data_IF_845024552189
#
_entry.id   IF_845024552189
#
_cell.length_a   1.000
_cell.length_b   1.000
_cell.length_c   1.000
_cell.angle_alpha   90.00
_cell.angle_beta   90.00
_cell.angle_gamma   90.00
#
_symmetry.space_group_name_H-M   'P 1'
#
loop_
_entity.id
_entity.type
_entity.pdbx_description
1 polymer ?
#
# COMPACT_ATOMS: atom_id res chain seq x y z
N UNK A 1 16.14 20.85 -11.82
CA UNK A 1 15.19 19.99 -10.78
C UNK A 1 13.75 20.08 -11.23
N UNK A 2 12.80 18.64 -10.82
CA UNK A 2 11.54 18.84 -11.72
C UNK A 2 10.21 18.86 -10.68
N UNK A 3 9.93 20.30 -11.42
CA UNK A 3 9.15 20.29 -10.21
C UNK A 3 8.06 19.39 -9.31
N UNK A 4 7.53 18.26 -9.71
CA UNK A 4 6.94 17.17 -9.38
C UNK A 4 7.08 16.82 -8.18
N UNK A 5 8.44 16.58 -7.54
CA UNK A 5 9.60 15.95 -7.08
C UNK A 5 9.75 17.09 -5.46
N UNK A 6 9.14 17.92 -5.78
CA UNK A 6 8.97 18.75 -4.37
C UNK A 6 7.68 19.31 -3.86
N UNK A 7 6.58 18.49 -4.51
CA UNK A 7 5.21 18.46 -3.87
C UNK A 7 5.36 18.09 -1.96
N UNK A 8 4.62 18.81 -1.38
CA UNK A 8 4.55 19.16 0.04
C UNK A 8 4.20 18.16 0.56
N UNK A 9 4.34 17.33 1.38
CA UNK A 9 3.31 16.15 2.32
C UNK A 9 3.54 16.74 3.90
N UNK A 10 2.38 16.30 4.76
CA UNK A 10 2.72 16.61 6.35
C UNK A 10 2.95 15.46 7.10
N UNK A 11 3.32 15.39 8.40
CA UNK A 11 3.47 14.08 9.14
C UNK A 11 2.72 14.26 9.67
N UNK A 12 2.06 13.01 10.47
CA UNK A 12 0.79 12.65 11.03
C UNK A 12 1.01 11.65 12.18
N UNK A 13 0.59 11.48 13.04
CA UNK A 13 0.69 10.74 14.11
C UNK A 13 0.20 8.96 14.04
N UNK A 14 0.93 8.11 14.63
CA UNK A 14 0.76 6.94 14.20
C UNK A 14 -0.73 6.28 14.06
N UNK A 15 -1.98 6.96 15.30
CA UNK A 15 -3.28 6.58 15.48
C UNK A 15 -3.62 6.93 14.20
N UNK A 16 -2.94 7.81 13.40
CA UNK A 16 -4.29 8.32 12.06
C UNK A 16 -4.47 7.14 11.30
N UNK A 17 -3.84 6.12 11.37
CA UNK A 17 -3.85 4.60 10.35
C UNK A 17 -5.56 4.50 10.92
N UNK A 18 -6.18 4.24 12.26
CA UNK A 18 -7.13 3.96 12.74
C UNK A 18 -8.51 4.62 11.97
N UNK A 19 -8.18 6.17 11.77
CA UNK A 19 -8.86 6.82 10.54
C UNK A 19 -9.29 6.39 9.56
N UNK A 20 -7.96 5.85 8.81
CA UNK A 20 -8.06 5.79 7.57
C UNK A 20 -8.85 4.12 7.30
N UNK A 21 -8.43 3.71 8.34
CA UNK A 21 -9.50 2.49 8.09
C UNK A 21 -10.15 2.41 8.56
N UNK A 22 -10.63 3.86 9.04
CA UNK A 22 -12.57 3.82 9.58
C UNK A 22 -12.96 4.55 7.73
N UNK A 23 -12.59 4.95 7.36
CA UNK A 23 -12.69 5.47 5.97
C UNK A 23 -12.69 4.69 4.37
N UNK A 24 -11.81 3.81 5.18
CA UNK A 24 -11.56 2.41 4.19
C UNK A 24 -13.06 1.60 4.11
N UNK A 25 -13.61 1.57 5.31
CA UNK A 25 -14.95 1.00 5.80
C UNK A 25 -16.20 1.64 5.26
N UNK A 26 -16.08 3.33 5.33
CA UNK A 26 -17.04 4.01 5.47
C UNK A 26 -17.02 4.46 3.52
N UNK A 27 -16.04 4.24 2.88
CA UNK A 27 -16.15 3.82 1.58
C UNK A 27 -16.85 2.91 0.86
N UNK A 28 -16.26 1.67 1.45
CA UNK A 28 -17.52 0.48 1.43
C UNK A 28 -18.89 0.54 1.66
N UNK A 29 -19.14 0.87 2.86
CA UNK A 29 -20.60 1.06 3.08
C UNK A 29 -21.30 1.97 2.05
N UNK A 30 -20.80 3.02 2.00
CA UNK A 30 -21.22 3.91 0.65
C UNK A 30 -21.39 3.25 -0.81
N UNK A 31 -21.08 2.51 -0.96
CA UNK A 31 -21.22 1.71 -2.54
C UNK A 31 -21.22 0.18 -2.27
N UNK A 32 -21.46 -0.76 -1.34
CA UNK A 32 -21.05 -2.19 -1.46
C UNK A 32 -21.14 -3.01 -2.81
N UNK A 33 -22.02 -2.52 -3.24
CA UNK A 33 -21.80 -3.67 -4.62
C UNK A 33 -21.23 -3.13 -5.32
N UNK A 34 -21.06 -1.84 -6.35
CA UNK A 34 -19.93 -1.45 -7.29
C UNK A 34 -18.19 -1.97 -6.55
N UNK A 35 -17.92 -1.74 -5.04
CA UNK A 35 -16.78 -2.55 -4.39
C UNK A 35 -16.76 -4.12 -4.90
N UNK A 36 -17.48 -4.76 -4.31
CA UNK A 36 -17.72 -6.23 -4.37
C UNK A 36 -17.74 -6.72 -5.68
N UNK A 37 -18.21 -5.98 -6.44
CA UNK A 37 -17.79 -6.14 -8.36
C UNK A 37 -16.30 -5.30 -8.58
N UNK A 38 -15.79 -4.96 -7.92
CA UNK A 38 -14.21 -4.43 -8.40
C UNK A 38 -13.76 -5.81 -7.42
N UNK A 39 -13.63 -6.11 -6.82
CA UNK A 39 -13.30 -6.77 -5.76
C UNK A 39 -13.36 -8.69 -6.31
N UNK A 40 -14.07 -8.98 -7.02
CA UNK A 40 -14.69 -9.91 -7.51
C UNK A 40 -13.70 -9.82 -9.28
N UNK A 41 -13.51 -8.81 -9.83
CA UNK A 41 -13.05 -8.77 -11.01
C UNK A 41 -11.50 -8.95 -10.22
N UNK A 42 -11.16 -8.29 -9.63
CA UNK A 42 -9.66 -8.14 -9.03
C UNK A 42 -8.95 -9.87 -9.13
N UNK A 43 -10.37 -10.84 -7.97
CA UNK A 43 -10.03 -11.93 -8.19
C UNK A 43 -9.93 -13.02 -9.03
N UNK A 44 -10.96 -12.64 -9.82
CA UNK A 44 -11.23 -13.38 -11.41
C UNK A 44 -9.73 -13.50 -12.04
N UNK A 45 -9.33 -12.00 -12.13
CA UNK A 45 -7.96 -11.58 -13.16
C UNK A 45 -6.68 -12.29 -12.64
N UNK A 46 -6.62 -12.45 -10.75
CA UNK A 46 -5.66 -12.73 -10.04
C UNK A 46 -5.27 -14.41 -10.34
N UNK A 47 -6.88 -14.81 -10.28
CA UNK A 47 -7.10 -16.58 -10.68
C UNK A 47 -6.84 -16.98 -11.78
N UNK A 48 -7.17 -15.98 -12.66
CA UNK A 48 -6.66 -16.41 -14.78
C UNK A 48 -5.32 -16.35 -14.67
N UNK A 49 -4.14 -15.05 -13.99
CA UNK A 49 -3.04 -14.97 -13.96
C UNK A 49 -2.49 -16.27 -13.45
N UNK A 50 -3.01 -16.78 -12.50
CA UNK A 50 -2.06 -17.75 -11.82
C UNK A 50 -2.17 -19.40 -12.69
N UNK A 51 -2.90 -19.21 -13.65
CA UNK A 51 -2.54 -20.74 -15.02
C UNK A 51 -2.18 -20.50 -15.86
N UNK A 52 -1.01 -18.96 -15.78
CA UNK A 52 -0.33 -18.60 -16.85
C UNK A 52 1.29 -18.70 -16.40
N UNK A 53 2.26 -19.83 -17.43
CA UNK A 53 3.66 -19.56 -17.26
C UNK A 53 3.83 -18.34 -16.84
N UNK A 54 4.62 -18.02 -15.35
CA UNK A 54 5.07 -16.51 -14.96
C UNK A 54 3.74 -15.67 -14.47
N UNK A 55 2.56 -16.48 -14.57
CA UNK A 55 1.21 -15.74 -14.03
C UNK A 55 1.82 -14.67 -12.68
N UNK A 56 2.71 -15.76 -11.41
CA UNK A 56 2.94 -14.75 -10.39
C UNK A 56 3.83 -13.46 -10.77
N UNK A 57 4.80 -13.42 -11.49
CA UNK A 57 5.57 -12.22 -11.88
C UNK A 57 4.31 -11.44 -12.71
N UNK A 58 3.33 -11.46 -13.25
CA UNK A 58 2.05 -10.85 -13.83
C UNK A 58 1.30 -10.29 -12.89
N UNK A 59 0.96 -10.86 -12.00
CA UNK A 59 -0.01 -10.71 -10.68
C UNK A 59 1.21 -9.48 -10.39
N UNK A 60 2.45 -9.43 -9.81
CA UNK A 60 3.04 -8.35 -9.10
C UNK A 60 3.16 -7.10 -9.73
N UNK A 61 3.51 -7.39 -11.18
CA UNK A 61 3.38 -6.16 -12.11
C UNK A 61 2.03 -5.65 -12.29
N UNK A 62 1.05 -5.95 -12.16
CA UNK A 62 -0.03 -5.58 -12.18
C UNK A 62 -0.53 -5.09 -11.02
N UNK A 63 -0.05 -5.25 -9.93
CA UNK A 63 -0.57 -5.18 -8.63
C UNK A 63 -0.43 -3.43 -8.65
N UNK A 64 0.16 -2.61 -8.73
CA UNK A 64 -0.03 -0.88 -8.63
C UNK A 64 -1.18 -0.65 -9.53
N UNK A 65 -1.42 -1.07 -11.08
CA UNK A 65 -1.95 -0.56 -11.61
C UNK A 65 -4.04 -1.14 -11.11
N UNK A 66 -3.78 -2.59 -10.80
CA UNK A 66 -5.12 -2.62 -10.03
C UNK A 66 -5.39 -2.11 -8.61
N UNK A 67 -4.79 -2.38 -8.02
CA UNK A 67 -4.81 -1.37 -7.07
C UNK A 67 -5.27 0.02 -7.03
N UNK A 68 -4.52 0.78 -7.99
CA UNK A 68 -5.08 1.98 -8.18
C UNK A 68 -6.06 2.19 -8.48
N UNK A 69 -6.90 1.54 -9.41
CA UNK A 69 -8.22 1.25 -9.60
C UNK A 69 -9.27 1.74 -8.53
N UNK A 70 -8.85 0.81 -7.55
CA UNK A 70 -9.38 1.01 -6.26
C UNK A 70 -9.51 2.20 -5.44
N UNK A 71 -8.06 3.01 -5.31
CA UNK A 71 -7.83 3.66 -5.12
C UNK A 71 -8.55 4.93 -5.56
N UNK A 72 -8.85 5.31 -7.10
CA UNK A 72 -9.03 6.18 -8.01
C UNK A 72 -10.82 6.28 -7.73
N UNK A 73 -11.53 4.96 -7.84
CA UNK A 73 -12.82 4.76 -7.40
C UNK A 73 -12.95 5.47 -5.98
N UNK A 74 -12.69 4.91 -4.90
CA UNK A 74 -12.78 5.87 -3.37
C UNK A 74 -12.74 7.10 -3.60
N UNK A 75 -11.91 7.91 -4.45
CA UNK A 75 -11.62 9.67 -5.04
C UNK A 75 -12.75 10.14 -5.33
N UNK A 76 -13.25 9.29 -6.33
CA UNK A 76 -14.72 9.93 -6.97
C UNK A 76 -15.71 9.40 -6.34
N UNK A 77 -15.93 8.61 -5.33
CA UNK A 77 -17.01 8.56 -4.64
C UNK A 77 -16.76 9.48 -3.52
N UNK A 78 -15.48 9.47 -2.73
CA UNK A 78 -15.63 10.56 -2.10
C UNK A 78 -16.09 12.03 -2.23
N UNK A 79 -15.65 12.35 -3.75
CA UNK A 79 -16.30 13.84 -3.89
C UNK A 79 -17.46 14.05 -4.19
N UNK A 80 -18.31 13.08 -5.05
CA UNK A 80 -19.14 13.26 -5.08
C UNK A 80 -20.13 12.89 -4.05
N UNK A 81 -20.04 12.27 -2.73
CA UNK A 81 -20.08 12.21 -1.54
C UNK A 81 -20.51 13.52 -0.50
N UNK A 82 -19.13 13.89 -0.98
CA UNK A 82 -18.82 15.87 -0.88
C UNK A 82 -19.91 16.80 -0.96
N UNK A 83 -20.07 16.56 -2.38
CA UNK A 83 -20.83 17.58 -3.14
C UNK A 83 -22.31 17.31 -2.74
N UNK A 84 -22.93 15.74 -2.71
CA UNK A 84 -24.28 15.43 -2.63
C UNK A 84 -24.56 15.91 -0.85
N UNK A 85 -24.09 15.69 0.16
CA UNK A 85 -23.91 16.43 0.95
C UNK A 85 -23.94 18.00 1.30
N UNK A 86 -23.55 18.33 0.60
CA UNK A 86 -22.95 19.96 0.19
C UNK A 86 -24.61 20.70 0.13
N UNK A 87 -25.24 19.89 -1.02
CA UNK A 87 -26.91 20.13 -1.36
C UNK A 87 -27.92 19.70 -0.45
N UNK A 88 -27.21 18.34 0.34
CA UNK A 88 -29.03 18.15 0.95
C UNK A 88 -28.90 18.68 2.18
N UNK A 89 -30.00 19.28 3.28
CA UNK A 89 -30.25 20.03 4.14
C UNK A 89 -30.05 18.70 4.99
N UNK A 90 -29.43 19.54 6.35
CA UNK A 90 -29.07 19.26 7.46
C UNK A 90 -30.36 17.97 8.08
N UNK A 91 -30.15 17.10 8.45
CA UNK A 91 -31.00 16.33 8.86
C UNK A 91 -32.06 14.77 7.63
N UNK A 92 -31.58 15.44 6.39
CA UNK A 92 -32.14 14.65 5.73
C UNK A 92 -30.98 13.59 4.80
N UNK A 93 -31.40 12.32 4.98
CA UNK A 93 -30.34 11.32 4.25
C UNK A 93 -29.83 11.79 2.83
N UNK A 94 -28.33 11.73 3.34
CA UNK A 94 -27.85 11.55 1.60
C UNK A 94 -28.15 10.33 0.41
N UNK A 95 -28.43 10.92 -0.72
CA UNK A 95 -29.06 9.89 -2.21
C UNK A 95 -27.31 9.55 -2.42
N UNK A 96 -26.87 8.23 -2.31
CA UNK A 96 -26.16 7.29 -2.97
C UNK A 96 -25.37 7.87 -4.15
N UNK A 97 -24.99 9.18 -4.51
CA UNK A 97 -24.50 9.32 -5.97
C UNK A 97 -23.22 8.77 -6.49
N UNK A 98 -23.62 7.50 -6.40
CA UNK A 98 -22.84 6.42 -7.23
C UNK A 98 -22.68 6.71 -8.79
N UNK A 99 -23.69 7.12 -9.08
CA UNK A 99 -24.05 6.40 -10.52
C UNK A 99 -22.71 7.14 -11.79
N UNK A 100 -22.27 6.43 -12.13
CA UNK A 100 -21.10 6.87 -13.14
C UNK A 100 -19.79 6.98 -12.42
N UNK A 101 -19.90 6.98 -11.25
CA UNK A 101 -18.35 7.00 -10.51
C UNK A 101 -17.55 5.61 -10.92
N UNK A 102 -18.03 4.73 -10.97
CA UNK A 102 -17.29 3.54 -11.54
C UNK A 102 -16.57 3.97 -12.97
N UNK A 103 -17.32 4.47 -13.48
CA UNK A 103 -17.13 5.01 -15.42
C UNK A 103 -16.17 5.78 -15.42
N UNK A 104 -15.90 6.91 -14.52
CA UNK A 104 -15.32 8.07 -14.22
C UNK A 104 -14.06 7.70 -13.74
N UNK A 105 -13.98 6.65 -12.93
CA UNK A 105 -13.00 5.77 -12.24
C UNK A 105 -12.54 5.72 -13.38
N UNK A 106 -12.84 4.50 -14.24
CA UNK A 106 -12.30 3.65 -15.00
C UNK A 106 -11.57 4.51 -16.11
N UNK A 107 -12.32 6.04 -16.59
CA UNK A 107 -11.52 6.56 -17.61
C UNK A 107 -10.22 7.30 -17.43
N UNK A 108 -10.20 8.01 -16.02
CA UNK A 108 -8.98 8.49 -15.51
C UNK A 108 -7.97 7.10 -15.19
N UNK A 109 -8.49 5.98 -15.00
CA UNK A 109 -7.53 5.51 -14.76
C UNK A 109 -6.70 4.64 -15.98
N UNK A 110 -7.37 4.04 -17.06
CA UNK A 110 -7.03 4.01 -18.55
C UNK A 110 -6.58 4.99 -18.88
N UNK A 111 -6.31 6.90 -19.56
CA UNK A 111 -5.53 7.52 -19.09
C UNK A 111 -4.03 7.36 -18.31
N UNK A 112 -3.99 6.87 -17.10
CA UNK A 112 -2.95 6.67 -16.36
C UNK A 112 -2.17 4.99 -16.39
N UNK A 113 -2.47 4.43 -16.92
CA UNK A 113 -2.64 2.45 -16.64
C UNK A 113 -0.93 2.57 -17.76
N UNK A 114 -0.66 3.61 -18.49
CA UNK A 114 0.92 3.53 -19.36
C UNK A 114 1.89 3.81 -17.84
N UNK A 115 2.08 5.10 -17.35
CA UNK A 115 2.55 5.66 -16.14
C UNK A 115 2.42 4.47 -15.40
N UNK A 116 1.40 3.80 -14.61
CA UNK A 116 1.08 2.77 -14.00
C UNK A 116 2.18 1.63 -14.37
N UNK A 117 2.23 0.93 -15.09
CA UNK A 117 3.00 0.15 -15.60
C UNK A 117 4.24 -0.11 -15.96
N UNK A 118 4.79 1.65 -16.55
CA UNK A 118 6.05 1.64 -15.78
C UNK A 118 6.27 1.69 -14.40
N UNK A 119 5.60 2.47 -13.96
CA UNK A 119 6.31 2.77 -12.20
C UNK A 119 6.00 0.70 -11.66
N UNK A 120 5.21 0.03 -12.16
CA UNK A 120 5.27 -1.17 -11.70
C UNK A 120 6.78 -1.18 -11.74
N UNK A 121 7.15 -1.90 -13.09
CA UNK A 121 8.58 -1.92 -13.78
C UNK A 121 9.39 -1.63 -12.96
N UNK A 122 9.57 -0.80 -12.51
CA UNK A 122 10.27 0.19 -11.57
C UNK A 122 10.59 -0.29 -10.11
N UNK A 123 9.39 -0.35 -9.58
CA UNK A 123 9.09 -1.14 -8.27
C UNK A 123 9.58 -2.42 -8.08
N UNK A 124 9.51 -3.08 -9.42
CA UNK A 124 9.86 -4.61 -9.21
C UNK A 124 11.07 -4.97 -9.70
N UNK A 125 11.71 -3.89 -10.28
CA UNK A 125 13.10 -3.90 -10.28
C UNK A 125 13.91 -3.61 -9.08
N UNK A 126 13.53 -2.50 -8.91
CA UNK A 126 14.06 -1.91 -7.48
C UNK A 126 14.12 -2.57 -6.18
N UNK A 127 12.71 -3.34 -5.61
CA UNK A 127 12.10 -3.96 -4.63
C UNK A 127 12.82 -5.20 -4.83
N UNK A 128 12.56 -6.09 -6.28
CA UNK A 128 13.72 -6.98 -6.37
C UNK A 128 15.26 -7.03 -6.33
N UNK A 129 16.13 -6.56 -7.18
CA UNK A 129 16.82 -5.83 -6.92
C UNK A 129 17.53 -5.63 -5.16
N UNK A 130 16.79 -4.73 -4.32
CA UNK A 130 16.57 -4.97 -2.74
C UNK A 130 16.57 -5.97 -2.16
N UNK A 131 15.75 -6.82 -2.62
CA UNK A 131 15.26 -8.32 -2.21
C UNK A 131 16.33 -8.97 -2.34
N UNK A 132 16.77 -8.92 -3.54
CA UNK A 132 17.86 -9.74 -4.07
C UNK A 132 19.74 -9.92 -3.28
N UNK A 133 19.42 -8.01 -3.20
CA UNK A 133 21.12 -8.15 -2.22
C UNK A 133 20.89 -8.42 -1.14
N UNK A 134 19.42 -8.45 -0.30
CA UNK A 134 19.53 -8.49 0.97
C UNK A 134 19.86 -9.86 1.25
N UNK A 135 19.06 -10.98 0.38
CA UNK A 135 18.84 -12.40 0.30
C UNK A 135 20.41 -12.86 0.33
N UNK A 136 21.07 -12.56 -1.01
CA UNK A 136 22.51 -12.56 -0.78
C UNK A 136 23.33 -12.39 -0.03
N UNK A 137 23.13 -10.91 0.53
CA UNK A 137 23.94 -10.70 1.75
C UNK A 137 24.17 -11.32 3.25
N UNK A 138 22.96 -11.50 3.64
CA UNK A 138 22.77 -12.16 4.52
C UNK A 138 22.80 -14.16 4.39
N UNK A 139 22.25 -14.32 3.21
CA UNK A 139 22.42 -15.79 2.96
C UNK A 139 24.04 -15.90 2.91
N UNK A 140 25.53 -15.01 2.42
CA UNK A 140 26.33 -15.02 2.64
C UNK A 140 26.93 -15.32 3.90
N UNK A 141 26.59 -14.40 4.78
CA UNK A 141 26.94 -13.98 6.33
C UNK A 141 26.18 -15.39 6.83
N UNK A 142 24.91 -15.88 6.59
CA UNK A 142 24.45 -17.27 7.03
C UNK A 142 25.44 -18.54 6.36
N UNK A 143 25.96 -18.36 5.47
CA UNK A 143 26.51 -19.77 5.00
C UNK A 143 28.03 -19.47 5.68
N UNK A 144 28.79 -18.43 5.61
CA UNK A 144 29.75 -18.13 6.35
C UNK A 144 29.85 -18.32 8.00
N UNK A 145 28.68 -18.89 8.59
CA UNK A 145 28.24 -18.39 9.76
C UNK A 145 27.69 -20.33 9.65
N UNK A 146 27.67 -20.77 9.16
CA UNK A 146 27.30 -21.89 8.73
C UNK A 146 28.81 -22.92 8.60
N UNK A 147 29.63 -22.64 7.96
CA UNK A 147 31.08 -23.24 7.11
C UNK A 147 31.51 -23.19 8.72
N UNK A 148 32.00 -21.97 9.61
CA UNK A 148 32.40 -21.83 10.86
C UNK A 148 32.08 -22.94 11.85
N UNK A 149 30.65 -23.43 12.05
CA UNK A 149 30.02 -24.04 12.66
C UNK A 149 30.32 -25.40 12.30
N UNK A 150 30.80 -26.13 10.72
CA UNK A 150 30.48 -27.24 10.33
C UNK A 150 31.90 -27.42 10.67
N UNK A 151 33.13 -27.04 11.09
CA UNK A 151 34.27 -26.81 11.43
C UNK A 151 34.57 -27.65 13.25
N UNK A 152 33.19 -27.04 13.86
CA UNK A 152 32.66 -27.57 15.33
C UNK A 152 32.83 -29.12 15.78
N UNK A 153 31.90 -30.18 14.65
CA UNK A 153 31.86 -31.53 14.66
C UNK A 153 33.19 -31.84 15.23
N UNK A 154 34.19 -31.46 14.41
CA UNK A 154 35.71 -32.06 14.59
C UNK A 154 36.16 -32.06 15.44
N UNK A 155 35.35 -31.30 16.61
CA UNK A 155 36.10 -30.93 17.99
C UNK A 155 35.20 -31.59 18.95
N UNK A 156 33.68 -32.05 18.91
CA UNK A 156 32.78 -32.93 19.86
C UNK A 156 32.42 -33.97 19.29
N UNK A 157 31.42 -34.56 20.16
CA UNK A 157 31.13 -36.28 19.94
C UNK A 157 30.20 -36.44 18.93
N UNK A 158 30.15 -37.01 17.77
CA UNK A 158 29.35 -37.47 16.89
C UNK A 158 27.98 -37.11 17.23
N UNK A 159 26.88 -37.14 18.28
CA UNK A 159 25.71 -37.06 18.41
C UNK A 159 24.86 -35.65 18.86
N UNK A 160 26.08 -34.89 19.86
CA UNK A 160 26.02 -33.47 20.15
C UNK A 160 26.41 -32.42 19.17
N UNK A 161 27.06 -33.01 18.01
CA UNK A 161 27.83 -32.14 16.54
C UNK A 161 26.86 -32.05 15.87
N UNK A 162 25.94 -33.03 15.66
CA UNK A 162 24.30 -33.26 14.62
C UNK A 162 23.83 -31.98 14.82
N UNK A 163 23.36 -32.33 16.60
CA UNK A 163 22.09 -31.51 17.56
C UNK A 163 22.24 -30.34 17.17
N UNK A 164 24.13 -29.76 17.65
CA UNK A 164 24.11 -28.45 17.56
C UNK A 164 24.33 -27.62 15.95
N UNK A 165 24.61 -28.56 15.22
CA UNK A 165 24.19 -28.11 13.45
C UNK A 165 23.22 -27.63 13.50
N UNK A 166 22.19 -28.46 13.52
CA UNK A 166 20.51 -29.04 13.38
C UNK A 166 19.80 -27.42 13.64
N UNK A 167 20.31 -27.47 15.05
CA UNK A 167 19.72 -25.98 16.18
C UNK A 167 20.49 -24.82 15.25
N UNK A 168 21.88 -25.15 14.82
CA UNK A 168 22.25 -23.78 14.17
C UNK A 168 21.45 -23.00 12.86
N UNK A 169 21.24 -24.24 12.23
CA UNK A 169 20.92 -24.13 10.97
C UNK A 169 19.26 -23.39 11.03
N UNK A 170 18.61 -24.36 11.91
CA UNK A 170 17.03 -23.96 12.34
C UNK A 170 16.50 -22.02 12.86
N UNK A 171 18.66 -21.84 13.44
CA UNK A 171 18.30 -20.66 14.16
C UNK A 171 18.69 -19.18 13.18
N UNK A 172 19.52 -19.80 12.29
CA UNK A 172 19.79 -18.73 11.27
C UNK A 172 19.00 -18.90 10.21
N UNK A 173 17.65 -20.04 9.86
CA UNK A 173 16.85 -19.68 9.05
C UNK A 173 15.79 -18.88 9.49
N UNK A 174 15.62 -18.70 10.68
CA UNK A 174 15.01 -18.25 11.43
C UNK A 174 14.92 -16.16 11.47
N UNK A 175 16.28 -16.39 11.92
CA UNK A 175 17.13 -14.99 11.27
C UNK A 175 16.81 -13.98 9.81
N UNK A 176 17.10 -15.10 9.11
CA UNK A 176 16.56 -14.68 7.71
C UNK A 176 15.69 -14.65 7.48
N UNK A 177 14.63 -15.39 8.07
CA UNK A 177 13.14 -15.26 7.70
C UNK A 177 12.65 -13.57 8.27
N UNK A 178 13.06 -13.43 9.62
CA UNK A 178 12.75 -12.03 10.29
C UNK A 178 13.48 -10.64 9.53
N UNK A 179 14.38 -10.93 9.27
CA UNK A 179 15.38 -10.08 8.03
C UNK A 179 14.56 -9.50 7.13
N UNK A 180 13.92 -11.20 5.92
CA UNK A 180 13.33 -11.11 5.18
C UNK A 180 12.01 -10.40 5.20
N UNK A 181 11.31 -10.78 6.29
CA UNK A 181 9.72 -9.66 6.41
C UNK A 181 10.37 -8.26 6.97
N UNK A 182 10.94 -8.19 7.46
CA UNK A 182 11.51 -6.35 8.17
C UNK A 182 11.99 -6.00 6.68
N UNK A 183 12.58 -6.82 5.71
CA UNK A 183 13.05 -5.65 4.37
C UNK A 183 11.78 -5.57 3.43
N UNK A 184 10.74 -6.48 3.48
CA UNK A 184 9.55 -6.93 2.50
C UNK A 184 8.59 -5.18 3.54
N UNK A 185 8.44 -5.05 4.94
CA UNK A 185 7.48 -4.49 5.41
C UNK A 185 8.77 -2.71 4.92
N UNK A 186 9.95 -2.66 4.81
CA UNK A 186 10.28 -1.45 4.37
C UNK A 186 9.97 -1.05 3.03
N UNK A 187 10.13 -1.75 2.11
CA UNK A 187 9.39 -1.56 0.94
C UNK A 187 8.23 -1.13 0.89
N UNK A 188 7.11 -1.40 1.41
CA UNK A 188 6.23 -1.23 1.42
C UNK A 188 5.57 -0.06 2.12
N UNK A 189 6.36 0.49 3.19
CA UNK A 189 6.62 1.72 3.65
C UNK A 189 6.77 2.39 2.56
N UNK A 190 8.06 2.11 1.79
CA UNK A 190 8.95 3.07 0.57
C UNK A 190 7.71 3.35 -0.59
N UNK A 191 7.21 2.50 -1.19
CA UNK A 191 6.42 2.09 -1.97
C UNK A 191 4.77 2.27 -1.40
N UNK A 192 4.18 2.56 -0.50
CA UNK A 192 3.26 2.41 -0.25
C UNK A 192 1.76 3.96 -0.80
N UNK A 193 2.45 5.23 -1.42
CA UNK A 193 2.14 6.03 -2.20
C UNK A 193 2.29 5.79 -3.54
N UNK A 194 2.91 5.36 -3.93
CA UNK A 194 3.72 5.05 -5.83
C UNK A 194 2.29 5.12 -6.28
N UNK A 195 1.29 4.21 -5.99
CA UNK A 195 0.30 4.53 -6.82
C UNK A 195 -0.51 5.33 -7.28
N UNK A 196 -1.14 6.02 -5.79
CA UNK A 196 -1.84 7.09 -6.01
C UNK A 196 -1.44 8.29 -6.12
N UNK A 197 0.08 8.36 -5.69
CA UNK A 197 0.75 9.33 -6.39
C UNK A 197 0.84 10.05 -8.11
N UNK A 198 1.09 8.41 -8.50
CA UNK A 198 0.70 8.39 -10.50
C UNK A 198 -0.23 8.80 -10.71
N UNK A 199 -1.21 8.26 -9.83
CA UNK A 199 -2.85 7.96 -10.58
C UNK A 199 -3.37 9.43 -10.10
N UNK A 200 -3.23 9.40 -8.99
CA UNK A 200 -4.37 10.96 -8.27
C UNK A 200 -3.29 12.17 -8.39
N UNK A 201 -2.43 12.06 -8.03
CA UNK A 201 -1.23 12.83 -7.95
C UNK A 201 -0.99 13.65 -9.11
N UNK A 202 -0.97 12.54 -10.33
CA UNK A 202 -0.30 12.47 -11.38
C UNK A 202 1.37 12.74 -12.06
N UNK A 203 1.97 12.63 -10.69
CA UNK A 203 3.51 12.52 -10.83
C UNK A 203 4.11 11.95 -11.42
N UNK A 204 5.23 12.31 -12.70
CA UNK A 204 6.11 11.08 -13.06
C UNK A 204 6.55 9.89 -12.12
N UNK A 205 6.50 8.63 -13.00
CA UNK A 205 6.70 7.25 -11.83
C UNK A 205 8.14 7.44 -11.52
N UNK A 206 9.61 7.83 -11.31
CA UNK A 206 10.35 8.27 -10.83
C UNK A 206 10.27 9.12 -9.46
N UNK A 207 9.60 10.17 -10.46
CA UNK A 207 9.75 11.14 -8.93
C UNK A 207 8.58 10.65 -8.08
N UNK A 208 7.53 9.60 -8.33
CA UNK A 208 6.13 9.17 -7.64
C UNK A 208 7.42 8.18 -6.86
N UNK A 209 8.64 7.18 -6.54
CA UNK A 209 8.84 6.63 -6.07
C UNK A 209 9.70 7.49 -4.65
N UNK A 210 10.72 8.33 -5.34
CA UNK A 210 10.80 9.56 -4.76
C UNK A 210 10.18 9.97 -3.54
N UNK A 211 8.95 10.47 -4.05
CA UNK A 211 8.54 11.24 -3.38
C UNK A 211 7.64 10.14 -2.02
N UNK A 212 7.20 9.07 -2.57
CA UNK A 212 6.76 7.54 -1.86
C UNK A 212 7.91 7.26 -0.86
N UNK A 213 8.90 7.29 -1.21
CA UNK A 213 10.10 6.87 -0.12
C UNK A 213 9.92 7.87 1.40
N UNK A 214 10.01 8.97 0.71
CA UNK A 214 10.60 10.18 1.55
C UNK A 214 9.30 10.46 2.18
N UNK A 215 7.93 10.11 1.60
CA UNK A 215 6.50 10.46 2.65
C UNK A 215 6.30 9.46 3.36
N UNK A 216 6.78 8.23 2.75
CA UNK A 216 6.58 7.02 3.84
C UNK A 216 7.24 7.02 5.10
N UNK A 217 8.56 7.00 5.01
CA UNK A 217 9.71 7.61 5.93
C UNK A 217 8.94 8.49 7.28
N UNK A 218 8.70 9.72 6.94
CA UNK A 218 8.09 10.79 7.52
C UNK A 218 6.85 9.99 8.22
N UNK A 219 6.24 9.35 7.65
CA UNK A 219 5.09 8.79 8.36
C UNK A 219 5.32 7.29 8.76
N UNK A 220 6.58 6.62 9.31
CA UNK A 220 6.82 5.55 9.10
C UNK A 220 5.77 4.82 10.90
N UNK A 221 5.27 5.42 11.80
CA UNK A 221 4.37 5.01 12.82
C UNK A 221 3.33 4.52 11.83
N UNK A 222 2.74 5.76 11.16
CA UNK A 222 1.52 5.48 10.77
C UNK A 222 1.14 3.92 10.04
N UNK A 223 2.25 3.86 9.35
CA UNK A 223 2.14 2.73 8.24
C UNK A 223 2.61 1.70 8.39
N UNK A 224 3.57 1.48 10.24
CA UNK A 224 3.27 0.91 10.69
C UNK A 224 2.12 0.30 11.25
N UNK A 225 1.53 1.23 11.97
CA UNK A 225 0.38 0.79 13.05
C UNK A 225 -0.66 0.45 11.60
N UNK A 226 -0.97 0.67 10.68
CA UNK A 226 -1.29 -0.11 9.77
C UNK A 226 -1.60 -1.07 9.23
N UNK A 227 -0.43 -1.39 8.73
CA UNK A 227 0.41 -2.87 8.40
C UNK A 227 0.34 -3.90 9.70
N UNK A 228 0.63 -3.26 10.77
CA UNK A 228 0.33 -4.52 12.44
C UNK A 228 -1.37 -4.59 12.72
N UNK A 229 -2.41 -3.06 11.72
CA UNK A 229 -3.75 -3.64 11.93
C UNK A 229 -4.21 -4.85 10.96
N UNK A 230 -3.49 -4.76 9.77
CA UNK A 230 -3.69 -5.33 8.72
C UNK A 230 -3.58 -7.02 8.97
N UNK A 231 -2.71 -7.44 9.93
CA UNK A 231 -2.05 -8.70 10.23
C UNK A 231 -3.69 -9.44 10.74
N UNK A 232 -4.23 -9.51 11.78
CA UNK A 232 -5.43 -9.80 12.31
C UNK A 232 -6.49 -9.54 11.28
N UNK A 233 -6.86 -8.90 11.05
CA UNK A 233 -7.83 -8.46 10.21
C UNK A 233 -8.02 -9.55 8.37
N UNK A 234 -6.72 -9.01 8.23
CA UNK A 234 -6.97 -10.32 6.86
C UNK A 234 -7.08 -11.85 7.54
N UNK A 235 -6.22 -11.94 8.92
CA UNK A 235 -6.98 -13.23 9.09
C UNK A 235 -7.75 -13.49 9.38
N UNK A 236 -8.59 -12.84 10.10
CA UNK A 236 -10.35 -12.66 10.05
C UNK A 236 -11.13 -12.79 8.58
N UNK A 237 -10.25 -12.11 7.76
CA UNK A 237 -10.87 -11.96 6.24
C UNK A 237 -10.48 -13.80 5.87
N UNK A 238 -9.97 -14.16 6.05
CA UNK A 238 -9.82 -15.44 5.52
C UNK A 238 -10.36 -16.15 6.05
N UNK A 239 -10.85 -16.87 6.84
CA UNK A 239 -12.03 -17.20 7.90
C UNK A 239 -12.83 -18.01 7.07
N UNK A 240 -13.65 -17.19 6.47
CA UNK A 240 -14.39 -17.53 5.64
C UNK A 240 -14.42 -18.17 3.60
N UNK A 241 -13.21 -18.74 3.84
CA UNK A 241 -12.65 -19.66 2.95
C UNK A 241 -11.89 -18.40 1.87
N UNK A 242 -11.76 -16.99 2.66
CA UNK A 242 -11.40 -15.93 1.84
C UNK A 242 -12.61 -15.02 1.33
N UNK A 243 -13.74 -15.16 1.38
CA UNK A 243 -14.79 -14.26 1.07
C UNK A 243 -14.72 -13.16 1.44
N UNK A 244 -13.92 -13.10 3.17
CA UNK A 244 -14.15 -11.61 3.46
C UNK A 244 -13.00 -10.66 3.04
N UNK A 245 -12.08 -11.46 1.60
CA UNK A 245 -11.53 -10.67 1.24
C UNK A 245 -12.22 -9.60 -0.06
N UNK A 246 -13.39 -10.28 -0.31
CA UNK A 246 -13.99 -8.92 -0.94
C UNK A 246 -14.94 -7.69 -0.25
N UNK A 247 -14.95 -8.13 0.89
CA UNK A 247 -14.57 -6.55 1.83
C UNK A 247 -13.60 -5.59 2.51
N UNK A 248 -12.34 -6.94 2.63
CA UNK A 248 -11.06 -6.31 2.81
C UNK A 248 -10.19 -5.22 1.78
N UNK A 249 -10.23 -5.72 0.51
CA UNK A 249 -9.50 -5.21 -0.81
C UNK A 249 -10.72 -4.11 -1.22
N UNK A 250 -11.55 -3.68 -0.66
CA UNK A 250 -12.38 -2.29 -0.91
C UNK A 250 -11.55 -1.49 0.36
N UNK A 251 -11.75 -1.91 1.27
CA UNK A 251 -11.54 -1.27 2.23
C UNK A 251 -10.21 -0.62 2.86
N UNK A 252 -8.93 -1.30 2.18
CA UNK A 252 -7.94 -1.15 2.25
C UNK A 252 -7.68 -0.31 0.50
N UNK A 253 -8.17 -0.50 -0.30
CA UNK A 253 -8.61 0.72 -1.23
C UNK A 253 -9.05 2.09 -1.20
N UNK A 254 -9.69 1.80 0.03
CA UNK A 254 -10.24 3.60 0.50
C UNK A 254 -9.74 3.98 1.82
N UNK A 255 -8.79 3.15 2.32
CA UNK A 255 -8.11 3.78 3.59
C UNK A 255 -6.40 4.02 2.53
N UNK A 256 -6.04 3.53 1.35
CA UNK A 256 -5.45 3.89 0.69
C UNK A 256 -5.23 5.11 0.23
N UNK A 257 -6.79 5.30 -0.46
CA UNK A 257 -6.81 6.69 -0.71
C UNK A 257 -7.00 7.98 0.40
N UNK A 258 -7.94 7.48 2.17
CA UNK A 258 -7.96 8.12 2.74
C UNK A 258 -6.33 8.50 3.52
N UNK A 259 -5.60 7.78 3.46
CA UNK A 259 -3.55 7.90 3.96
C UNK A 259 -3.36 9.19 2.30
N UNK A 260 -3.59 8.93 1.32
CA UNK A 260 -2.98 9.54 0.39
C UNK A 260 -3.38 11.06 0.18
N UNK A 261 -4.80 10.96 0.52
CA UNK A 261 -5.24 12.74 0.94
C UNK A 261 -5.23 13.37 2.25
N UNK A 262 -4.91 12.49 3.15
CA UNK A 262 -4.22 12.83 4.66
C UNK A 262 -2.90 13.34 4.61
N UNK A 263 -1.84 12.49 3.80
CA UNK A 263 -0.42 13.02 3.63
C UNK A 263 -0.34 13.91 2.87
N UNK A 264 -0.72 14.52 1.40
CA UNK A 264 -0.82 15.17 0.32
C UNK A 264 -2.26 16.05 -0.06
N UNK A 265 -3.27 15.85 0.53
CA UNK A 265 -4.20 16.54 0.02
C UNK A 265 -4.31 17.98 0.65
N UNK A 266 -3.72 18.23 1.81
CA UNK A 266 -3.80 19.47 2.57
C UNK A 266 -2.63 20.07 2.45
N UNK A 267 -1.32 19.56 1.69
CA UNK A 267 -0.15 20.05 1.91
C UNK A 267 -0.16 20.85 0.65
N UNK A 268 -1.35 20.58 -0.41
CA UNK A 268 -1.77 20.94 -1.33
C UNK A 268 -2.47 22.43 -1.84
N UNK A 269 -2.68 22.76 -0.49
CA UNK A 269 -3.62 23.89 -1.06
C UNK A 269 -2.79 25.06 -0.25
N UNK A 270 -2.35 25.85 -0.63
CA UNK A 270 -1.76 27.22 -0.62
C UNK A 270 -2.75 27.83 0.35
N UNK A 271 -2.19 27.87 2.01
CA UNK A 271 -2.73 28.48 2.82
C UNK A 271 -2.84 30.16 2.21
N UNK A 272 -3.81 30.82 2.09
CA UNK A 272 -4.62 31.72 1.74
C UNK A 272 -4.58 32.66 3.07
N UNK A 273 -3.23 33.50 3.64
CA UNK A 273 -3.25 34.24 4.71
C UNK A 273 -4.53 34.57 4.95
N UNK A 274 -4.87 34.14 5.84
CA UNK A 274 -6.64 35.40 6.73
C UNK A 274 -6.17 36.60 7.62
N UNK A 275 -5.56 37.53 6.21
CA UNK A 275 -5.15 38.62 7.41
C UNK A 275 -6.09 39.80 6.32
N UNK A 276 -7.08 39.78 6.07
CA UNK A 276 -8.02 40.91 6.00
C UNK A 276 -9.27 41.11 6.79
N UNK A 277 -9.20 41.36 8.02
CA UNK A 277 -10.22 41.71 8.81
C UNK A 277 -11.25 42.87 8.22
N UNK A 278 -12.26 43.18 7.93
CA UNK A 278 -12.68 43.97 7.58
C UNK A 278 -12.69 45.43 8.08
N UNK A 279 -11.78 46.23 7.81
CA UNK A 279 -12.06 47.83 8.86
C UNK A 279 -13.18 48.26 8.40
N UNK A 280 -14.16 48.74 9.22
CA UNK A 280 -15.15 49.46 9.56
C UNK A 280 -14.37 51.14 9.62
N UNK A 281 -14.88 51.71 8.55
CA UNK A 281 -14.66 52.78 8.24
C UNK A 281 -16.34 53.72 8.73
N UNK A 282 -16.40 54.51 9.51
CA UNK A 282 -17.73 55.45 9.66
C UNK A 282 -17.55 55.95 9.27
#
# INVERSE_FOLDING_TARGET
MNPASNRPYRHVPAGQALTWWGEGWRSFMRAPLPWVGLSIGLLIILLVLRALPLGGLLSQWLSLPLFALGAVYASFLSRRWAQARSITPQGMPVEPATEGALRDSTQLWKGRVGPLLLVSVLVLVLGGAFGALLVLGVGALFGVGLASMGALPHLMTPGLGMMAGLGAVASGMFTLMLLALLALFLLNVAFWFVNTLVTLGGVPPWDAIQLSFKAGFANFGALLLFTLLLIPIGFVAMIPMGLGLLVLLPVLSGASYASYQDVFGQASSPVEPRDQAPGFVG
#
